data_IF_423670167247
#
_entry.id   IF_423670167247
#
_cell.length_a   1.000
_cell.length_b   1.000
_cell.length_c   1.000
_cell.angle_alpha   90.00
_cell.angle_beta   90.00
_cell.angle_gamma   90.00
#
_symmetry.space_group_name_H-M   'P 1'
#
loop_
_entity.id
_entity.type
_entity.pdbx_description
1 polymer ?
#
# COMPACT_ATOMS: atom_id res chain seq x y z
N UNK A 1 20.95 -69.68 17.81
CA UNK A 1 22.00 -68.57 17.04
C UNK A 1 21.74 -68.39 15.23
N UNK A 2 21.26 -67.72 14.96
CA UNK A 2 21.23 -66.00 14.12
C UNK A 2 22.24 -65.89 13.14
N UNK A 3 21.38 -65.74 12.03
CA UNK A 3 21.93 -64.32 11.24
C UNK A 3 20.83 -64.09 10.30
N UNK A 4 20.17 -62.87 10.66
CA UNK A 4 19.38 -62.10 10.16
C UNK A 4 19.80 -61.06 8.65
N UNK A 5 19.22 -60.54 8.28
CA UNK A 5 19.65 -59.44 6.93
C UNK A 5 19.05 -60.54 5.56
N UNK A 6 18.09 -59.34 4.97
CA UNK A 6 17.58 -58.06 4.62
C UNK A 6 16.43 -57.77 4.16
N UNK A 7 15.65 -56.84 4.11
CA UNK A 7 14.55 -55.48 3.68
C UNK A 7 14.37 -55.63 2.50
N UNK A 8 13.62 -55.64 1.87
CA UNK A 8 13.12 -54.99 1.00
C UNK A 8 11.25 -55.48 0.73
N UNK A 9 10.27 -55.25 0.99
CA UNK A 9 9.14 -55.46 0.90
C UNK A 9 9.09 -53.67 1.29
N UNK A 10 8.09 -52.95 0.31
CA UNK A 10 6.46 -53.08 0.37
C UNK A 10 6.11 -52.23 -0.50
N UNK A 11 4.91 -51.97 -1.49
CA UNK A 11 3.62 -52.50 -2.21
C UNK A 11 2.90 -52.33 -3.11
N UNK A 12 2.74 -53.04 -3.79
CA UNK A 12 1.26 -53.11 -4.57
C UNK A 12 0.62 -53.68 -3.98
N UNK A 13 -1.14 -53.17 -3.70
CA UNK A 13 -1.92 -54.48 -4.56
C UNK A 13 -3.51 -53.51 -3.97
N UNK A 14 -4.40 -53.84 -4.57
CA UNK A 14 -5.64 -53.45 -4.84
C UNK A 14 -6.51 -53.91 -3.95
N UNK A 15 -7.66 -54.16 -3.73
CA UNK A 15 -9.10 -54.66 -2.81
C UNK A 15 -9.35 -54.01 -1.87
N UNK A 16 -11.15 -53.64 -2.00
CA UNK A 16 -11.97 -53.93 -2.54
C UNK A 16 -12.98 -54.59 -1.70
N UNK A 17 -14.29 -54.03 -1.23
CA UNK A 17 -15.07 -54.96 -1.12
C UNK A 17 -16.38 -53.48 -0.22
N UNK A 18 -17.67 -53.15 -1.55
CA UNK A 18 -19.21 -53.17 -0.71
C UNK A 18 -19.40 -52.94 0.91
N UNK A 19 -20.44 -51.96 1.49
CA UNK A 19 -21.60 -51.72 0.31
C UNK A 19 -22.50 -50.47 1.34
N UNK A 20 -23.65 -50.16 0.67
CA UNK A 20 -24.57 -49.21 1.13
C UNK A 20 -24.44 -48.16 1.80
N UNK A 21 -25.21 -47.53 0.56
CA UNK A 21 -25.96 -45.82 0.40
C UNK A 21 -25.95 -45.12 1.72
N UNK A 22 -25.68 -43.88 1.27
CA UNK A 22 -26.52 -42.62 1.61
C UNK A 22 -27.02 -41.47 0.09
N UNK A 23 -28.35 -41.08 -0.05
CA UNK A 23 -28.14 -40.33 -0.92
C UNK A 23 -27.05 -39.04 -1.75
N UNK A 24 -28.18 -38.86 -2.71
CA UNK A 24 -27.07 -38.51 -3.85
C UNK A 24 -26.72 -36.97 -3.80
N UNK A 25 -25.04 -36.67 -3.82
CA UNK A 25 -24.77 -35.28 -4.00
C UNK A 25 -25.41 -35.09 -6.08
N UNK A 26 -26.33 -34.41 -5.45
CA UNK A 26 -26.71 -33.27 -6.86
C UNK A 26 -25.62 -32.68 -6.61
N UNK A 27 -24.51 -32.28 -7.60
CA UNK A 27 -23.78 -31.75 -7.64
C UNK A 27 -24.16 -30.79 -8.54
N UNK A 28 -24.67 -29.82 -7.62
CA UNK A 28 -25.10 -28.23 -7.95
C UNK A 28 -23.93 -27.69 -8.83
N UNK A 29 -24.71 -27.48 -9.91
CA UNK A 29 -24.78 -26.44 -10.81
C UNK A 29 -24.48 -24.59 -10.70
N UNK A 30 -23.99 -24.62 -9.42
CA UNK A 30 -24.36 -23.18 -9.13
C UNK A 30 -22.99 -22.19 -9.83
N UNK A 31 -21.90 -23.19 -9.99
CA UNK A 31 -21.22 -22.10 -10.36
C UNK A 31 -20.70 -21.91 -12.17
N UNK A 32 -21.77 -22.46 -12.89
CA UNK A 32 -21.73 -21.71 -14.00
C UNK A 32 -22.89 -20.17 -14.48
N UNK A 33 -23.40 -20.00 -13.75
CA UNK A 33 -23.91 -18.46 -13.73
C UNK A 33 -23.88 -17.52 -13.06
N UNK A 34 -23.00 -17.48 -12.30
CA UNK A 34 -22.33 -16.08 -11.59
C UNK A 34 -20.83 -16.12 -11.58
N UNK A 35 -19.78 -16.38 -12.96
CA UNK A 35 -18.76 -16.39 -12.41
C UNK A 35 -18.21 -14.64 -12.52
N UNK A 36 -19.00 -13.69 -13.01
CA UNK A 36 -18.91 -12.20 -12.93
C UNK A 36 -19.02 -11.46 -11.61
N UNK A 37 -19.68 -12.31 -10.80
CA UNK A 37 -19.63 -11.81 -8.93
C UNK A 37 -18.64 -12.26 -8.44
N UNK A 38 -17.66 -13.38 -8.27
CA UNK A 38 -16.54 -13.69 -7.65
C UNK A 38 -15.32 -13.16 -8.52
N UNK A 39 -15.21 -12.90 -9.82
CA UNK A 39 -14.03 -11.92 -10.45
C UNK A 39 -14.44 -10.91 -10.15
N UNK A 40 -15.23 -10.21 -9.95
CA UNK A 40 -15.58 -8.52 -9.50
C UNK A 40 -15.23 -8.54 -8.07
N UNK A 41 -15.36 -9.10 -7.51
CA UNK A 41 -14.99 -9.23 -6.25
C UNK A 41 -13.42 -9.21 -5.63
N UNK A 42 -12.62 -10.22 -6.86
CA UNK A 42 -11.14 -10.55 -6.28
C UNK A 42 -10.45 -8.95 -7.30
N UNK A 43 -10.92 -8.66 -8.25
CA UNK A 43 -10.68 -7.73 -9.05
C UNK A 43 -10.87 -5.95 -8.22
N UNK A 44 -11.73 -5.85 -7.43
CA UNK A 44 -12.02 -4.74 -6.63
C UNK A 44 -11.02 -4.82 -4.98
N UNK A 45 -10.77 -6.05 -4.81
CA UNK A 45 -9.95 -6.51 -3.71
C UNK A 45 -8.23 -6.09 -4.03
N UNK A 46 -7.95 -6.38 -5.67
CA UNK A 46 -6.55 -6.22 -5.82
C UNK A 46 -6.56 -4.42 -6.36
N UNK A 47 -7.63 -4.00 -6.96
CA UNK A 47 -7.59 -2.80 -7.24
C UNK A 47 -7.20 -1.67 -5.57
N UNK A 48 -7.52 -2.31 -4.45
CA UNK A 48 -7.79 -1.30 -2.84
C UNK A 48 -6.24 -1.93 -2.15
N UNK A 49 -6.10 -2.85 -2.88
CA UNK A 49 -4.39 -3.10 -2.06
C UNK A 49 -3.53 -2.69 -3.15
N UNK A 50 -3.27 -2.40 -4.40
CA UNK A 50 -2.80 -1.72 -5.43
C UNK A 50 -2.75 -0.09 -4.81
N UNK A 51 -3.84 0.29 -4.41
CA UNK A 51 -3.82 1.88 -4.36
C UNK A 51 -3.46 2.43 -2.74
N UNK A 52 -3.87 1.09 -2.09
CA UNK A 52 -3.09 1.17 -0.48
C UNK A 52 -1.59 1.50 -0.62
N UNK A 53 -0.80 0.56 -1.58
CA UNK A 53 0.41 0.49 -1.98
C UNK A 53 1.34 2.07 -2.11
N UNK A 54 0.09 2.25 -3.29
CA UNK A 54 0.80 3.35 -3.70
C UNK A 54 0.60 4.57 -2.90
N UNK A 55 -0.23 4.90 -2.34
CA UNK A 55 -0.46 5.73 -1.14
C UNK A 55 0.77 5.69 -0.14
N UNK A 56 1.33 4.98 0.06
CA UNK A 56 2.21 3.99 1.44
C UNK A 56 3.39 4.21 0.70
N UNK A 57 3.95 4.24 -0.72
CA UNK A 57 4.94 4.69 -1.32
C UNK A 57 5.10 6.13 -1.81
N UNK A 58 3.88 6.59 -1.81
CA UNK A 58 4.09 8.06 -2.34
C UNK A 58 4.37 8.88 -0.51
N UNK A 59 4.01 8.79 0.26
CA UNK A 59 3.99 9.35 1.81
C UNK A 59 5.37 8.84 2.23
N UNK A 60 6.09 7.57 2.00
CA UNK A 60 6.99 7.37 1.97
C UNK A 60 8.43 8.32 1.47
N UNK A 61 8.03 8.67 -0.15
CA UNK A 61 9.01 9.19 -0.85
C UNK A 61 8.77 10.58 -0.60
N UNK A 62 7.44 11.40 -0.12
CA UNK A 62 7.58 13.05 -0.05
C UNK A 62 8.38 12.75 1.30
N UNK A 63 8.08 11.69 2.64
CA UNK A 63 8.76 12.13 3.80
C UNK A 63 10.32 12.24 3.61
N UNK A 64 11.12 11.00 2.76
CA UNK A 64 12.27 10.66 2.71
C UNK A 64 12.82 12.27 1.69
N UNK A 65 12.04 13.27 0.78
CA UNK A 65 12.59 13.85 0.27
C UNK A 65 12.49 15.52 0.76
N UNK A 66 11.76 15.84 1.72
CA UNK A 66 11.51 16.29 2.75
C UNK A 66 12.92 16.26 3.64
N UNK A 67 13.26 15.25 3.87
CA UNK A 67 14.42 15.28 4.71
C UNK A 67 15.26 15.46 4.20
N UNK A 68 15.79 14.93 2.50
CA UNK A 68 16.78 15.28 2.24
C UNK A 68 16.80 17.15 2.12
N UNK A 69 15.63 17.50 1.26
CA UNK A 69 15.75 18.89 1.53
C UNK A 69 15.63 20.26 2.71
N UNK A 70 15.47 19.14 3.72
CA UNK A 70 15.78 20.03 4.85
C UNK A 70 17.44 20.05 5.17
N UNK A 71 18.15 18.47 5.18
CA UNK A 71 19.46 18.73 5.19
C UNK A 71 20.22 19.60 4.01
N UNK A 72 19.64 19.39 2.96
CA UNK A 72 20.42 20.49 1.59
C UNK A 72 19.93 21.87 2.19
N UNK A 73 19.10 22.15 2.83
CA UNK A 73 18.81 23.81 2.82
C UNK A 73 20.05 24.17 4.62
N UNK A 74 20.35 22.68 5.40
CA UNK A 74 20.99 23.39 6.60
C UNK A 74 22.40 23.60 5.96
N UNK A 75 23.10 22.66 5.15
CA UNK A 75 24.03 22.40 4.66
C UNK A 75 24.37 24.24 3.79
N UNK A 76 23.84 24.13 3.39
CA UNK A 76 23.63 25.18 2.15
C UNK A 76 23.70 26.65 3.32
N UNK A 77 22.80 26.87 4.18
CA UNK A 77 22.65 27.80 6.00
C UNK A 77 24.03 27.74 6.46
N UNK A 78 24.57 26.96 6.70
CA UNK A 78 26.04 26.72 7.79
C UNK A 78 27.25 26.97 6.73
N UNK A 79 27.17 26.83 5.52
CA UNK A 79 28.31 26.68 4.57
C UNK A 79 28.28 28.60 3.87
N UNK A 80 29.57 28.96 3.21
CA UNK A 80 29.14 29.86 2.39
C UNK A 80 28.44 30.61 1.93
N UNK A 81 27.43 31.21 1.79
CA UNK A 81 26.17 31.73 1.42
C UNK A 81 25.98 32.61 0.00
N UNK A 82 27.33 31.60 -0.85
CA UNK A 82 27.88 32.78 -2.31
C UNK A 82 26.70 32.36 -3.14
N UNK A 83 25.46 31.80 -3.08
CA UNK A 83 24.36 31.70 -4.08
C UNK A 83 23.39 31.25 -3.23
N UNK A 84 22.01 31.12 -4.26
CA UNK A 84 20.45 31.13 -3.78
C UNK A 84 20.12 30.27 -2.97
N UNK A 85 19.51 30.08 -1.95
CA UNK A 85 18.74 29.08 -1.63
C UNK A 85 18.56 27.77 -1.76
N UNK A 86 18.39 26.13 -1.78
CA UNK A 86 18.22 25.33 -2.30
C UNK A 86 16.68 24.95 -2.51
N UNK A 87 15.99 25.44 -3.67
CA UNK A 87 14.67 25.32 -3.91
C UNK A 87 14.11 23.69 -4.33
N UNK A 88 13.06 23.41 -3.75
CA UNK A 88 12.51 21.91 -3.91
C UNK A 88 11.20 22.15 -4.95
N UNK A 89 10.73 23.33 -5.79
CA UNK A 89 9.90 23.63 -6.57
C UNK A 89 10.71 22.98 -8.04
N UNK A 90 9.50 21.95 -8.39
CA UNK A 90 10.31 21.08 -9.56
C UNK A 90 10.64 19.47 -9.04
N UNK A 91 10.98 19.61 -7.88
CA UNK A 91 11.13 18.28 -7.52
C UNK A 91 10.42 17.22 -7.45
N UNK A 92 10.86 15.93 -8.32
CA UNK A 92 9.52 15.02 -7.85
C UNK A 92 8.83 14.50 -6.99
N UNK A 93 9.27 14.78 -5.73
CA UNK A 93 8.54 14.33 -4.38
C UNK A 93 7.74 15.38 -4.39
N UNK A 94 7.98 16.77 -4.62
CA UNK A 94 7.23 18.05 -4.50
C UNK A 94 6.35 17.84 -5.04
N UNK A 95 6.20 18.19 -6.29
CA UNK A 95 5.68 18.01 -7.10
C UNK A 95 4.20 16.79 -7.46
N UNK A 96 5.02 15.72 -6.81
CA UNK A 96 3.96 14.63 -6.35
C UNK A 96 2.78 14.73 -5.51
N UNK A 97 3.42 15.59 -4.13
CA UNK A 97 2.79 16.02 -3.07
C UNK A 97 2.43 17.48 -3.17
N UNK A 98 2.09 18.64 -4.06
CA UNK A 98 1.29 19.49 -4.21
C UNK A 98 -0.54 18.94 -4.83
N UNK A 99 -0.49 18.23 -5.38
CA UNK A 99 -2.40 18.25 -5.76
C UNK A 99 -2.85 17.83 -4.27
N UNK A 100 -1.76 17.37 -3.46
CA UNK A 100 -2.81 17.43 -2.15
C UNK A 100 -2.84 17.88 -1.11
N UNK A 101 -1.72 19.37 -1.07
CA UNK A 101 -1.52 20.54 -1.04
C UNK A 101 -3.47 21.28 -0.11
N UNK A 102 -3.49 21.65 0.75
CA UNK A 102 -4.63 22.25 1.09
C UNK A 102 -4.77 23.18 0.08
N UNK A 103 -6.49 24.16 -0.61
CA UNK A 103 -6.61 24.82 -1.05
C UNK A 103 -6.53 26.24 -0.73
N UNK A 104 -6.64 26.20 0.89
CA UNK A 104 -7.14 27.13 1.39
C UNK A 104 -6.13 26.94 2.79
N UNK A 105 -5.95 27.94 3.57
CA UNK A 105 -4.81 28.81 4.74
C UNK A 105 -3.38 28.59 4.68
N UNK A 106 -2.71 28.47 5.54
CA UNK A 106 -1.18 29.05 5.48
C UNK A 106 -0.60 27.57 3.88
N UNK A 107 -1.49 26.33 4.09
CA UNK A 107 -0.53 25.22 3.19
C UNK A 107 -0.42 25.45 1.72
N UNK A 108 -1.78 26.12 1.49
CA UNK A 108 -2.30 26.53 -0.08
C UNK A 108 -0.87 27.72 -0.24
N UNK A 109 -0.22 28.08 0.34
CA UNK A 109 0.56 28.85 -0.18
C UNK A 109 1.58 28.04 -1.33
N UNK A 110 1.68 26.58 -0.83
CA UNK A 110 2.84 25.93 -1.17
C UNK A 110 2.34 25.50 -2.60
N UNK A 111 0.79 24.95 -2.84
CA UNK A 111 0.75 24.50 -3.79
C UNK A 111 0.92 25.34 -5.17
N UNK A 112 0.92 26.34 -5.22
CA UNK A 112 1.52 26.99 -6.36
C UNK A 112 2.42 27.77 -6.03
N UNK A 113 3.39 27.45 -5.38
CA UNK A 113 4.70 28.21 -4.99
C UNK A 113 5.58 27.79 -6.04
N UNK A 114 6.44 28.93 -7.01
CA UNK A 114 7.40 28.59 -7.75
C UNK A 114 8.95 28.25 -6.91
N UNK A 115 9.07 28.90 -6.01
CA UNK A 115 10.47 29.09 -5.07
C UNK A 115 9.41 28.45 -3.44
N UNK A 116 10.45 27.21 -3.45
CA UNK A 116 10.27 26.53 -1.68
C UNK A 116 11.18 26.29 -1.56
N UNK A 117 12.12 26.54 -0.06
CA UNK A 117 13.18 25.99 0.62
C UNK A 117 12.51 25.63 1.79
N UNK A 118 13.23 24.37 2.25
CA UNK A 118 12.74 23.73 3.36
C UNK A 118 13.26 24.45 4.46
N UNK A 119 13.58 25.86 4.93
CA UNK A 119 13.81 26.05 6.22
C UNK A 119 12.63 25.44 7.62
N UNK A 120 13.11 25.69 8.97
CA UNK A 120 12.56 24.99 9.76
C UNK A 120 10.76 25.44 9.82
N UNK A 121 10.53 26.52 9.36
CA UNK A 121 8.90 26.68 9.28
C UNK A 121 8.35 26.17 8.04
N UNK A 122 9.21 25.79 6.95
CA UNK A 122 8.43 25.45 5.76
C UNK A 122 8.33 23.74 6.11
N UNK A 123 9.55 23.18 6.37
CA UNK A 123 9.95 21.61 6.83
C UNK A 123 8.68 21.15 7.82
N UNK A 124 8.59 22.18 9.16
CA UNK A 124 7.08 22.03 9.79
C UNK A 124 5.70 21.59 9.05
N UNK A 125 5.74 22.72 8.69
CA UNK A 125 4.28 22.91 7.60
C UNK A 125 4.15 21.68 6.72
N UNK A 126 4.88 21.87 6.08
CA UNK A 126 5.00 20.65 4.78
C UNK A 126 4.69 18.91 5.46
N UNK A 127 5.71 18.80 6.90
CA UNK A 127 5.51 17.69 7.91
C UNK A 127 4.21 17.17 8.33
N UNK A 128 3.70 18.18 8.64
CA UNK A 128 2.26 18.51 9.09
C UNK A 128 1.26 18.05 8.00
N UNK A 129 1.34 18.69 7.04
CA UNK A 129 0.27 18.23 6.21
C UNK A 129 0.43 16.98 5.42
N UNK A 130 1.65 16.50 5.10
CA UNK A 130 2.31 14.82 4.51
C UNK A 130 1.16 14.35 5.84
N UNK A 131 1.27 14.28 7.20
CA UNK A 131 0.91 13.97 8.13
C UNK A 131 -0.88 13.80 8.35
N UNK A 132 -1.50 14.62 7.50
CA UNK A 132 -2.39 15.17 7.48
C UNK A 132 -3.14 14.28 6.36
N UNK A 133 -2.26 13.93 5.09
CA UNK A 133 -2.57 13.39 4.09
C UNK A 133 -2.58 11.89 4.27
N UNK A 134 -2.12 11.39 5.11
CA UNK A 134 -1.25 9.96 5.57
C UNK A 134 -2.73 9.36 6.45
N UNK A 135 -2.78 10.16 7.09
CA UNK A 135 -4.16 10.26 8.23
C UNK A 135 -5.15 9.78 7.92
N UNK A 136 -5.79 11.07 6.43
CA UNK A 136 -6.71 10.70 5.74
C UNK A 136 -6.84 9.54 4.78
N UNK A 137 -6.06 9.07 4.42
CA UNK A 137 -6.04 8.11 3.44
C UNK A 137 -6.11 7.19 4.03
N UNK A 138 -5.43 6.40 5.40
CA UNK A 138 -5.26 5.55 6.78
C UNK A 138 -6.90 5.58 6.94
N UNK A 139 -7.42 6.66 6.79
CA UNK A 139 -8.96 6.78 8.23
C UNK A 139 -9.78 6.14 6.73
N UNK A 140 -10.04 6.82 5.18
CA UNK A 140 -10.42 6.09 4.15
C UNK A 140 -10.32 4.49 3.83
N UNK A 141 -9.11 4.06 4.08
CA UNK A 141 -8.77 2.21 3.73
C UNK A 141 -9.64 1.60 5.47
N UNK A 142 -9.54 2.00 6.03
CA UNK A 142 -9.87 1.74 7.26
C UNK A 142 -11.56 1.44 7.47
N UNK A 143 -12.51 2.85 7.15
CA UNK A 143 -13.88 2.57 7.13
C UNK A 143 -14.48 2.11 5.59
N UNK A 144 -13.52 1.97 4.36
CA UNK A 144 -13.97 1.27 3.47
C UNK A 144 -14.05 -0.64 4.00
N UNK A 145 -12.97 -0.70 4.49
CA UNK A 145 -12.92 -1.91 5.40
C UNK A 145 -13.76 -2.38 6.67
N UNK A 146 -14.57 -1.25 7.29
CA UNK A 146 -15.38 -1.45 8.24
C UNK A 146 -17.15 -1.40 7.36
N UNK A 147 -17.12 -0.86 6.43
CA UNK A 147 -18.16 -1.25 5.53
C UNK A 147 -18.52 -2.73 4.92
N UNK A 148 -17.45 -2.82 4.17
CA UNK A 148 -17.00 -4.46 4.26
C UNK A 148 -17.51 -5.59 4.76
N UNK A 149 -17.34 -5.18 6.50
CA UNK A 149 -17.45 -6.07 7.53
C UNK A 149 -19.41 -6.19 7.24
N UNK A 150 -19.86 -4.83 7.57
CA UNK A 150 -21.19 -5.00 7.70
C UNK A 150 -22.39 -5.54 6.90
N UNK A 151 -21.51 -6.27 5.50
CA UNK A 151 -22.47 -6.22 4.59
C UNK A 151 -22.33 -8.23 4.41
N UNK A 152 -21.48 -8.47 5.18
CA UNK A 152 -20.94 -9.93 5.50
C UNK A 152 -22.04 -10.34 6.37
#
# INVERSE_FOLDING_TARGET
MAMEMAMMGLVGTVVGASAMGVAGIAKSVAETYFPTLAAGRDHKHQMNSTLQAQRYEAVRAWRAGLCGASCAYREWAAGPRDGDPPNVAGDEWYEGLRPHLPTTGEGAKFRNAHEVHCDNPTLIMLSLEIGRIEKEWTDEAKGARQRRRQRR
#
